data_IF_493826366140
#
_entry.id   IF_493826366140
#
_cell.length_a   1.000
_cell.length_b   1.000
_cell.length_c   1.000
_cell.angle_alpha   90.00
_cell.angle_beta   90.00
_cell.angle_gamma   90.00
#
_symmetry.space_group_name_H-M   'P 1'
#
loop_
_entity.id
_entity.type
_entity.pdbx_description
1 polymer ?
#
# COMPACT_ATOMS: atom_id res chain seq x y z
N UNK A 1 73.09 7.24 7.27
CA UNK A 1 72.21 7.36 5.62
C UNK A 1 71.38 6.16 5.98
N UNK A 2 70.15 6.20 6.58
CA UNK A 2 68.81 4.99 6.46
C UNK A 2 68.17 4.92 4.86
N UNK A 3 68.45 3.97 4.58
CA UNK A 3 68.03 3.59 3.25
C UNK A 3 66.11 3.00 3.39
N UNK A 4 65.33 4.03 3.12
CA UNK A 4 63.57 3.50 3.01
C UNK A 4 62.92 2.48 1.98
N UNK A 5 62.87 1.30 2.32
CA UNK A 5 61.81 0.75 1.37
C UNK A 5 60.85 1.47 1.19
N UNK A 6 60.04 1.65 -0.15
CA UNK A 6 58.76 1.78 -0.25
C UNK A 6 57.62 0.90 0.13
N UNK A 7 56.49 0.86 0.84
CA UNK A 7 55.76 0.11 1.50
C UNK A 7 54.80 -0.18 -0.03
N UNK A 8 54.58 -1.09 -0.27
CA UNK A 8 53.92 -1.55 -1.83
C UNK A 8 52.34 -1.51 -1.51
N UNK A 9 51.96 -0.44 -2.29
CA UNK A 9 50.30 -0.12 -2.01
C UNK A 9 50.09 -0.72 -3.20
N UNK A 10 49.17 -1.80 -2.23
CA UNK A 10 48.37 -2.61 -2.64
C UNK A 10 46.93 -2.07 -3.47
N UNK A 11 46.93 -2.86 -4.43
CA UNK A 11 45.68 -1.75 -5.41
C UNK A 11 44.69 -2.41 -4.99
N UNK A 12 43.03 -1.76 -4.69
CA UNK A 12 42.01 -2.54 -4.56
C UNK A 12 41.86 -3.68 -5.62
N UNK A 13 41.14 -4.81 -5.22
CA UNK A 13 40.71 -5.58 -6.05
C UNK A 13 39.48 -5.15 -6.21
N UNK A 14 39.27 -5.15 -7.94
CA UNK A 14 38.46 -4.20 -8.11
C UNK A 14 37.48 -5.81 -8.58
N UNK A 15 36.34 -5.74 -7.36
CA UNK A 15 35.36 -6.72 -7.44
C UNK A 15 34.82 -6.45 -8.95
N UNK A 16 34.58 -7.71 -9.72
CA UNK A 16 34.43 -7.87 -11.13
C UNK A 16 32.73 -8.25 -10.97
N UNK A 17 32.22 -7.50 -10.91
CA UNK A 17 31.17 -7.05 -10.52
C UNK A 17 30.65 -8.75 -10.86
N UNK A 18 29.87 -9.32 -9.75
CA UNK A 18 28.84 -10.42 -9.95
C UNK A 18 27.58 -10.09 -10.98
N UNK A 19 27.28 -10.42 -11.84
CA UNK A 19 26.43 -10.07 -12.81
C UNK A 19 25.02 -10.66 -12.18
N UNK A 20 23.98 -10.22 -11.26
CA UNK A 20 23.25 -10.68 -10.71
C UNK A 20 22.50 -10.93 -11.94
N UNK A 21 22.33 -12.95 -12.20
CA UNK A 21 21.77 -13.26 -12.98
C UNK A 21 20.43 -13.95 -12.46
N UNK A 22 19.82 -13.25 -12.49
CA UNK A 22 18.12 -13.81 -12.24
C UNK A 22 17.70 -15.30 -12.98
N UNK A 23 17.17 -16.63 -12.10
CA UNK A 23 16.55 -17.68 -12.73
C UNK A 23 16.25 -17.02 -14.00
N UNK A 24 16.19 -17.93 -15.08
CA UNK A 24 15.91 -17.35 -16.30
C UNK A 24 15.74 -16.79 -17.15
N UNK A 25 16.74 -15.39 -16.61
CA UNK A 25 17.21 -13.91 -17.47
C UNK A 25 15.56 -13.11 -17.32
N UNK A 26 15.41 -13.27 -15.90
CA UNK A 26 14.21 -12.89 -15.32
C UNK A 26 14.22 -11.65 -14.23
N UNK A 27 14.42 -10.51 -14.81
CA UNK A 27 14.49 -9.41 -13.65
C UNK A 27 13.71 -9.20 -12.55
N UNK A 28 12.58 -10.08 -12.58
CA UNK A 28 11.69 -10.42 -11.69
C UNK A 28 12.09 -11.35 -10.30
N UNK A 29 12.45 -12.28 -11.16
CA UNK A 29 13.26 -13.15 -10.26
C UNK A 29 14.18 -12.89 -9.37
N UNK A 30 15.25 -11.80 -9.40
CA UNK A 30 15.61 -11.04 -8.62
C UNK A 30 15.65 -11.31 -7.23
N UNK A 31 16.85 -11.63 -6.69
CA UNK A 31 16.19 -11.80 -4.78
C UNK A 31 16.81 -10.76 -4.24
N UNK A 32 16.34 -10.15 -2.99
CA UNK A 32 16.43 -8.82 -2.40
C UNK A 32 16.01 -9.22 -1.12
N UNK A 33 17.23 -9.42 -0.01
CA UNK A 33 17.08 -9.90 1.79
C UNK A 33 16.28 -8.70 2.02
N UNK A 34 15.35 -8.53 2.64
CA UNK A 34 14.53 -7.76 3.55
C UNK A 34 14.84 -8.37 5.27
N UNK A 35 15.01 -7.23 5.91
CA UNK A 35 14.79 -6.95 7.63
C UNK A 35 13.51 -7.94 7.84
N UNK A 36 13.86 -8.80 8.81
CA UNK A 36 11.85 -9.86 9.48
C UNK A 36 11.80 -10.26 8.25
N UNK A 37 12.03 -10.46 6.97
CA UNK A 37 11.30 -11.21 5.67
C UNK A 37 12.31 -12.07 5.03
N UNK A 38 13.39 -12.29 4.80
CA UNK A 38 14.75 -13.18 4.27
C UNK A 38 14.98 -12.64 3.11
N UNK A 39 14.86 -13.26 2.38
CA UNK A 39 14.96 -13.34 0.57
C UNK A 39 13.75 -13.47 0.35
N UNK A 40 13.46 -12.45 -0.45
CA UNK A 40 12.28 -12.22 -1.25
C UNK A 40 12.24 -11.37 -2.97
N UNK A 41 11.35 -12.25 -3.81
CA UNK A 41 11.74 -11.76 -5.23
C UNK A 41 11.41 -10.45 -5.29
N UNK A 42 11.85 -9.52 -6.37
CA UNK A 42 10.85 -8.39 -7.06
C UNK A 42 9.53 -8.71 -6.85
N UNK A 43 9.81 -10.10 -7.80
CA UNK A 43 8.39 -10.20 -8.20
C UNK A 43 7.34 -10.49 -7.69
N UNK A 44 7.43 -11.08 -6.22
CA UNK A 44 6.65 -11.35 -5.21
C UNK A 44 6.19 -10.03 -4.24
N UNK A 45 7.26 -9.24 -4.39
CA UNK A 45 6.92 -7.59 -3.90
C UNK A 45 6.34 -6.87 -4.52
N UNK A 46 6.13 -6.95 -5.82
CA UNK A 46 5.68 -6.39 -6.83
C UNK A 46 4.03 -6.87 -6.90
N UNK A 47 3.74 -8.58 -6.80
CA UNK A 47 2.35 -9.45 -7.11
C UNK A 47 2.13 -8.94 -5.74
N UNK A 48 2.77 -8.32 -4.56
CA UNK A 48 1.67 -7.58 -3.17
C UNK A 48 1.46 -6.66 -3.13
N UNK A 49 2.55 -5.31 -3.86
CA UNK A 49 1.91 -4.65 -3.79
C UNK A 49 0.66 -3.79 -4.77
N UNK A 50 0.69 -4.82 -6.05
CA UNK A 50 -0.75 -4.50 -7.08
C UNK A 50 -1.84 -4.94 -6.44
N UNK A 51 -1.64 -6.44 -6.07
CA UNK A 51 -2.68 -6.88 -5.53
C UNK A 51 -3.45 -5.43 -3.95
N UNK A 52 -2.46 -4.94 -3.31
CA UNK A 52 -2.85 -4.65 -2.44
C UNK A 52 -3.39 -2.95 -2.85
N UNK A 53 -2.63 -2.39 -4.11
CA UNK A 53 -3.26 -1.42 -4.69
C UNK A 53 -4.53 -1.44 -5.03
N UNK A 54 -4.92 -3.11 -6.10
CA UNK A 54 -6.40 -3.25 -6.26
C UNK A 54 -7.11 -3.65 -5.51
N UNK A 55 -6.90 -4.12 -4.15
CA UNK A 55 -7.88 -3.81 -2.96
C UNK A 55 -8.41 -2.58 -2.62
N UNK A 56 -6.94 -1.73 -2.14
CA UNK A 56 -7.65 -0.28 -2.04
C UNK A 56 -8.91 0.55 -2.81
N UNK A 57 -8.74 0.03 -4.47
CA UNK A 57 -9.30 0.56 -5.27
C UNK A 57 -10.83 -0.30 -5.01
N UNK A 58 -10.73 -1.55 -4.81
CA UNK A 58 -12.14 -2.22 -4.49
C UNK A 58 -12.81 -2.03 -3.67
N UNK A 59 -11.80 -1.67 -2.29
CA UNK A 59 -12.81 -1.30 -1.55
C UNK A 59 -13.37 0.69 -1.26
N UNK A 60 -12.72 0.98 -1.53
CA UNK A 60 -13.06 2.92 -1.98
C UNK A 60 -14.37 2.23 -2.68
N UNK A 61 -14.13 2.08 -3.93
CA UNK A 61 -15.10 2.34 -5.33
C UNK A 61 -15.95 0.99 -5.54
N UNK A 62 -15.88 -0.08 -4.78
CA UNK A 62 -16.47 -1.23 -5.58
C UNK A 62 -17.86 -1.17 -5.14
N UNK A 63 -17.81 -0.51 -4.01
CA UNK A 63 -19.69 -0.48 -3.43
C UNK A 63 -20.33 1.28 -3.24
N UNK A 64 -20.86 1.37 -3.77
CA UNK A 64 -22.13 2.81 -4.16
C UNK A 64 -21.98 3.61 -2.63
N UNK A 65 -22.84 2.67 -1.91
CA UNK A 65 -23.21 2.99 -0.75
C UNK A 65 -22.09 2.98 0.69
N UNK A 66 -21.28 2.35 0.61
CA UNK A 66 -20.24 2.03 1.47
C UNK A 66 -19.33 3.44 0.65
N UNK A 67 -18.83 3.78 -0.49
CA UNK A 67 -18.10 4.86 -1.17
C UNK A 67 -18.97 6.67 -0.43
N UNK A 68 -20.67 6.41 -0.39
CA UNK A 68 -21.06 7.83 -0.06
C UNK A 68 -20.77 7.58 1.55
N UNK A 69 -21.05 6.53 2.20
CA UNK A 69 -20.94 6.72 3.85
C UNK A 69 -19.66 7.36 3.65
N UNK A 70 -18.33 6.69 3.58
CA UNK A 70 -17.31 6.85 4.02
C UNK A 70 -17.05 8.18 3.46
N UNK A 71 -17.45 8.91 2.54
CA UNK A 71 -17.49 10.30 1.78
C UNK A 71 -17.90 11.40 2.86
N UNK A 72 -19.27 11.11 2.82
CA UNK A 72 -19.81 12.03 3.95
C UNK A 72 -19.51 12.01 5.02
N UNK A 73 -19.21 11.29 5.62
CA UNK A 73 -18.34 10.69 6.98
C UNK A 73 -17.22 11.81 7.25
N UNK A 74 -15.65 11.33 6.50
CA UNK A 74 -14.99 11.99 6.18
C UNK A 74 -15.50 13.71 6.43
N UNK A 75 -16.27 14.19 5.42
CA UNK A 75 -16.56 15.61 5.72
C UNK A 75 -17.01 16.53 6.91
N UNK A 76 -18.29 15.41 7.32
CA UNK A 76 -18.71 15.42 8.40
C UNK A 76 -17.52 15.66 9.60
N UNK A 77 -16.08 14.90 9.46
CA UNK A 77 -15.56 14.48 10.90
C UNK A 77 -14.84 15.25 10.45
N UNK A 78 -14.31 16.13 9.52
CA UNK A 78 -13.80 17.11 9.01
C UNK A 78 -14.08 18.48 9.61
N UNK A 79 -15.72 18.61 9.92
CA UNK A 79 -15.99 20.08 10.25
C UNK A 79 -16.10 20.25 11.53
N UNK A 80 -15.76 21.17 12.23
CA UNK A 80 -15.52 20.88 14.05
C UNK A 80 -17.26 21.56 13.99
N UNK A 81 -18.20 21.69 13.40
CA UNK A 81 -19.66 22.09 14.14
C UNK A 81 -20.73 21.21 13.66
N UNK A 82 -21.71 21.41 14.07
CA UNK A 82 -22.72 20.35 14.10
C UNK A 82 -23.49 20.59 12.63
N UNK A 83 -23.66 19.67 11.53
CA UNK A 83 -24.18 19.42 10.34
C UNK A 83 -25.30 18.91 10.56
N UNK A 84 -26.28 19.85 9.55
CA UNK A 84 -27.66 19.99 9.01
C UNK A 84 -28.05 18.76 8.26
N UNK A 85 -29.49 18.49 8.83
CA UNK A 85 -29.50 16.69 7.93
C UNK A 85 -29.53 17.66 6.05
N UNK A 86 -30.09 18.80 6.22
CA UNK A 86 -30.16 19.06 4.89
C UNK A 86 -28.57 19.31 4.21
N UNK A 87 -27.39 19.64 4.65
CA UNK A 87 -26.78 19.44 4.50
C UNK A 87 -25.51 17.82 4.02
N UNK A 88 -26.08 17.30 5.51
CA UNK A 88 -25.81 15.62 4.96
C UNK A 88 -26.47 14.93 3.27
N UNK A 89 -27.67 15.45 3.26
CA UNK A 89 -28.39 15.17 1.98
C UNK A 89 -27.72 15.44 0.76
N UNK A 90 -27.22 16.81 0.83
CA UNK A 90 -26.38 17.78 -0.48
C UNK A 90 -25.04 16.42 -0.21
N UNK A 91 -24.28 16.53 0.78
CA UNK A 91 -23.38 15.82 0.22
C UNK A 91 -23.30 14.31 -0.07
N UNK A 92 -24.21 13.87 0.49
CA UNK A 92 -24.74 12.19 -0.20
C UNK A 92 -25.43 12.22 -1.62
N UNK A 93 -25.84 13.62 -1.90
CA UNK A 93 -25.71 13.79 -3.56
C UNK A 93 -24.69 13.68 -4.31
N UNK A 94 -23.74 14.66 -3.67
CA UNK A 94 -22.32 15.04 -4.42
C UNK A 94 -21.36 13.92 -4.76
N UNK A 95 -21.68 12.90 -3.78
CA UNK A 95 -21.16 11.92 -3.35
C UNK A 95 -20.98 11.04 -4.66
N UNK A 96 -22.67 10.55 -4.22
CA UNK A 96 -22.99 9.78 -5.24
C UNK A 96 -22.68 9.78 -6.90
N UNK A 97 -23.08 11.33 -7.03
CA UNK A 97 -22.52 11.76 -8.66
C UNK A 97 -21.33 11.91 -8.95
N UNK A 98 -20.33 12.12 -7.77
CA UNK A 98 -18.85 11.85 -8.23
C UNK A 98 -18.85 10.14 -8.19
N UNK A 99 -19.32 9.25 -7.74
CA UNK A 99 -19.10 7.74 -7.83
C UNK A 99 -19.66 7.22 -9.23
N UNK A 100 -20.43 7.81 -9.95
CA UNK A 100 -21.08 7.24 -11.29
C UNK A 100 -20.28 7.71 -12.04
N UNK A 101 -19.62 8.78 -11.95
CA UNK A 101 -18.62 9.14 -12.63
C UNK A 101 -17.11 8.63 -13.04
N UNK A 102 -16.64 8.67 -11.65
CA UNK A 102 -15.06 7.65 -11.61
C UNK A 102 -15.39 6.15 -11.18
N UNK A 103 -16.15 5.43 -10.62
CA UNK A 103 -16.32 4.27 -10.29
C UNK A 103 -16.09 3.39 -11.39
N UNK A 104 -16.27 3.52 -12.99
CA UNK A 104 -15.92 2.74 -14.17
C UNK A 104 -14.55 2.91 -14.02
N UNK A 105 -13.52 4.31 -14.04
CA UNK A 105 -12.56 4.03 -14.77
C UNK A 105 -11.52 3.66 -13.02
N UNK A 106 -11.93 3.78 -12.07
CA UNK A 106 -11.24 3.51 -11.01
C UNK A 106 -11.62 1.99 -11.06
N UNK A 107 -12.84 1.35 -11.02
CA UNK A 107 -12.36 -0.21 -10.99
C UNK A 107 -11.69 -1.28 -11.90
N UNK A 108 -11.53 -0.38 -13.29
CA UNK A 108 -11.16 -0.89 -14.11
C UNK A 108 -9.56 -0.80 -14.42
N UNK A 109 -8.98 0.35 -13.63
CA UNK A 109 -7.91 0.22 -12.92
C UNK A 109 -7.18 -0.75 -11.82
N UNK A 110 -8.49 -1.12 -11.01
CA UNK A 110 -8.07 -2.24 -10.03
C UNK A 110 -7.95 -3.94 -10.62
N UNK A 111 -8.89 -4.07 -12.03
CA UNK A 111 -8.96 -4.76 -12.73
C UNK A 111 -6.99 -5.18 -13.18
N UNK A 112 -6.89 -3.88 -14.25
CA UNK A 112 -5.57 -4.04 -14.62
C UNK A 112 -4.24 -4.55 -13.93
N UNK A 113 -4.57 -3.52 -12.38
CA UNK A 113 -3.91 -3.94 -11.53
C UNK A 113 -3.42 -5.59 -10.90
N UNK A 114 -4.78 -6.18 -10.58
CA UNK A 114 -4.92 -7.57 -10.73
C UNK A 114 -4.03 -8.42 -11.77
N UNK A 115 -4.73 -8.14 -12.63
CA UNK A 115 -3.95 -8.45 -14.34
C UNK A 115 -2.79 -8.68 -14.60
N UNK A 116 -2.37 -7.79 -14.01
CA UNK A 116 -0.98 -7.52 -13.91
C UNK A 116 0.03 -8.00 -12.67
N UNK A 117 -0.64 -8.25 -11.66
CA UNK A 117 -0.19 -9.42 -10.81
C UNK A 117 -0.02 -10.82 -11.42
N UNK A 118 -1.46 -10.94 -11.64
CA UNK A 118 -1.45 -12.55 -12.44
C UNK A 118 -0.57 -12.83 -13.35
N UNK A 119 -0.14 -11.60 -14.29
CA UNK A 119 0.82 -11.74 -15.32
C UNK A 119 2.31 -12.14 -14.29
N UNK A 120 3.04 -11.21 -13.51
CA UNK A 120 3.87 -11.30 -12.90
C UNK A 120 3.92 -12.87 -12.19
N UNK A 121 3.19 -13.05 -11.49
CA UNK A 121 2.68 -14.67 -11.18
C UNK A 121 3.35 -15.31 -12.09
N UNK A 122 2.66 -15.76 -13.46
CA UNK A 122 2.42 -16.42 -14.24
C UNK A 122 4.34 -16.55 -14.71
N UNK A 123 4.76 -15.15 -15.27
CA UNK A 123 6.24 -15.20 -15.45
C UNK A 123 7.12 -15.91 -14.10
N UNK A 124 6.78 -15.89 -13.04
CA UNK A 124 7.85 -16.57 -12.06
C UNK A 124 7.95 -17.89 -12.20
N UNK A 125 6.29 -18.30 -12.08
CA UNK A 125 6.29 -20.03 -12.49
C UNK A 125 7.00 -20.20 -13.02
N UNK A 126 6.69 -19.46 -14.46
CA UNK A 126 7.85 -20.04 -16.15
C UNK A 126 9.08 -19.94 -15.89
N UNK A 127 9.73 -18.99 -14.89
CA UNK A 127 11.11 -19.01 -14.84
C UNK A 127 11.22 -20.51 -13.55
N UNK A 128 10.50 -21.13 -12.88
CA UNK A 128 10.95 -22.15 -11.87
C UNK A 128 11.11 -21.45 -10.73
N UNK A 129 10.23 -20.20 -10.45
CA UNK A 129 10.21 -19.57 -8.77
C UNK A 129 8.82 -19.91 -8.31
N UNK A 130 9.17 -20.88 -7.58
CA UNK A 130 7.21 -20.74 -6.74
C UNK A 130 7.10 -19.55 -5.94
N UNK A 131 5.90 -18.90 -6.27
CA UNK A 131 5.45 -17.34 -5.91
C UNK A 131 4.34 -18.14 -4.45
N UNK A 132 4.06 -19.42 -4.77
CA UNK A 132 3.45 -20.46 -3.12
C UNK A 132 4.16 -20.25 -2.19
N UNK A 133 4.43 -19.60 -1.42
CA UNK A 133 5.87 -19.45 -0.21
C UNK A 133 5.77 -18.42 0.61
N UNK A 134 4.73 -17.79 0.94
CA UNK A 134 4.98 -16.96 2.19
C UNK A 134 3.53 -16.69 2.57
N UNK A 135 3.43 -18.34 3.30
CA UNK A 135 1.61 -18.00 3.95
C UNK A 135 1.86 -19.32 4.81
N UNK A 136 2.73 -18.96 5.89
CA UNK A 136 2.79 -20.13 6.89
C UNK A 136 1.89 -18.84 7.99
N UNK A 137 0.68 -19.64 8.15
CA UNK A 137 -0.62 -20.54 8.96
C UNK A 137 -0.52 -19.77 10.30
N UNK A 138 -1.92 -19.09 10.42
CA UNK A 138 -2.32 -19.78 11.59
C UNK A 138 -3.57 -19.82 11.66
N UNK A 139 -4.24 -21.02 10.81
CA UNK A 139 -5.86 -21.24 11.15
C UNK A 139 -6.42 -21.97 12.21
N UNK A 140 -7.09 -21.17 12.75
CA UNK A 140 -8.25 -21.29 13.71
C UNK A 140 -9.64 -21.05 13.61
N UNK A 141 -10.34 -22.39 13.00
CA UNK A 141 -11.24 -21.97 12.24
C UNK A 141 -12.73 -21.96 13.74
N UNK A 142 -13.62 -20.65 13.68
CA UNK A 142 -15.02 -20.69 14.48
C UNK A 142 -15.85 -20.36 13.19
N UNK A 143 -16.74 -21.34 13.40
CA UNK A 143 -17.92 -21.44 12.59
C UNK A 143 -19.10 -20.64 13.51
N UNK A 144 -20.20 -20.07 12.97
CA UNK A 144 -21.51 -19.75 13.22
C UNK A 144 -21.82 -18.83 14.38
N UNK A 145 -22.39 -18.19 14.33
CA UNK A 145 -23.94 -17.94 14.38
C UNK A 145 -24.64 -16.75 13.74
N UNK A 146 -24.92 -17.44 12.55
CA UNK A 146 -26.58 -16.39 12.07
C UNK A 146 -27.84 -16.24 13.62
N UNK A 147 -27.60 -15.11 14.29
CA UNK A 147 -28.44 -14.56 15.11
C UNK A 147 -29.22 -13.27 13.85
N UNK A 148 -30.53 -13.91 13.53
CA UNK A 148 -31.21 -12.89 12.83
C UNK A 148 -31.77 -11.93 14.77
N UNK A 149 -31.85 -10.80 14.37
CA UNK A 149 -32.24 -10.29 15.44
C UNK A 149 -32.52 -8.55 14.81
N UNK A 150 -33.87 -8.37 14.39
CA UNK A 150 -34.59 -7.42 14.15
C UNK A 150 -34.10 -5.90 14.26
N UNK A 151 -34.24 -4.95 13.22
CA UNK A 151 -34.46 -3.68 13.83
C UNK A 151 -34.10 -2.57 15.46
N UNK A 152 -33.04 -1.72 14.57
CA UNK A 152 -32.71 -0.48 15.31
C UNK A 152 -32.34 0.11 14.29
N UNK A 153 -33.52 0.84 13.53
CA UNK A 153 -32.77 2.29 12.37
C UNK A 153 -32.01 2.96 13.05
N UNK A 154 -30.77 3.03 13.52
CA UNK A 154 -29.69 3.90 14.03
C UNK A 154 -29.83 5.12 13.06
N UNK A 155 -29.92 5.91 13.53
CA UNK A 155 -30.27 7.47 12.93
C UNK A 155 -29.09 7.30 11.53
N UNK A 156 -29.19 7.34 10.80
CA UNK A 156 -27.95 7.52 9.99
C UNK A 156 -26.76 8.01 10.00
N UNK A 157 -26.66 9.10 10.46
CA UNK A 157 -25.76 9.75 10.63
C UNK A 157 -24.56 8.78 11.31
N UNK A 158 -25.03 8.23 12.44
CA UNK A 158 -23.93 7.30 12.97
C UNK A 158 -23.22 6.17 12.43
N UNK A 159 -24.20 5.82 11.32
CA UNK A 159 -23.44 4.89 10.32
C UNK A 159 -22.32 6.00 9.65
N UNK A 160 -22.68 6.84 9.06
CA UNK A 160 -21.49 8.14 8.13
C UNK A 160 -20.49 8.19 9.48
N UNK A 161 -20.45 8.53 10.47
CA UNK A 161 -19.41 8.97 11.23
C UNK A 161 -18.81 7.51 12.02
N UNK A 162 -19.37 6.28 11.89
CA UNK A 162 -18.56 5.40 12.00
C UNK A 162 -17.41 5.16 10.69
N UNK A 163 -18.22 4.60 10.00
CA UNK A 163 -17.73 4.96 8.15
C UNK A 163 -16.10 5.56 8.40
N UNK A 164 -16.75 6.59 8.47
CA UNK A 164 -15.93 8.07 8.34
C UNK A 164 -14.93 7.63 9.14
N UNK A 165 -15.04 7.45 10.53
CA UNK A 165 -13.69 7.40 11.46
C UNK A 165 -13.52 6.18 11.78
N UNK A 166 -13.59 4.89 11.62
CA UNK A 166 -12.75 3.71 10.14
C UNK A 166 -11.85 4.16 9.63
N UNK A 167 -12.36 4.74 8.12
CA UNK A 167 -11.43 5.52 7.28
C UNK A 167 -10.25 5.89 7.67
N UNK A 168 -10.78 7.20 8.48
CA UNK A 168 -9.86 8.25 9.00
C UNK A 168 -8.36 7.38 9.58
N UNK A 169 -8.95 6.27 11.00
CA UNK A 169 -8.08 5.51 10.70
C UNK A 169 -7.01 4.46 10.48
N UNK A 170 -7.63 3.86 9.40
CA UNK A 170 -7.33 3.05 8.58
C UNK A 170 -5.92 3.73 7.44
N UNK A 171 -6.34 4.93 6.89
CA UNK A 171 -5.55 5.77 6.79
C UNK A 171 -4.19 6.15 7.36
N UNK A 172 -4.58 6.37 8.19
CA UNK A 172 -3.56 6.80 9.49
C UNK A 172 -2.63 5.72 9.47
N UNK A 173 -3.09 4.47 9.89
CA UNK A 173 -2.10 2.94 10.18
C UNK A 173 -1.21 2.71 8.67
N UNK A 174 -1.99 2.81 7.29
CA UNK A 174 -1.52 2.93 6.36
C UNK A 174 -0.39 3.86 5.96
N UNK A 175 -0.22 4.76 6.75
CA UNK A 175 1.16 6.27 6.55
C UNK A 175 1.86 5.66 7.60
N UNK A 176 1.80 5.33 8.74
CA UNK A 176 2.31 4.53 9.75
C UNK A 176 3.32 3.33 9.30
N UNK A 177 2.65 2.30 8.76
CA UNK A 177 3.23 0.85 7.63
C UNK A 177 4.01 1.60 7.05
N UNK A 178 4.19 2.76 5.73
CA UNK A 178 4.72 3.31 5.00
C UNK A 178 6.11 3.80 5.62
N UNK A 179 6.09 4.22 6.85
CA UNK A 179 6.89 4.78 7.25
C UNK A 179 7.80 4.04 8.43
N UNK A 180 7.16 3.34 8.72
CA UNK A 180 7.97 1.96 9.86
C UNK A 180 8.93 1.11 8.87
N UNK A 181 8.45 0.86 7.64
CA UNK A 181 9.60 0.18 7.18
C UNK A 181 9.93 0.75 5.32
N UNK A 182 10.82 1.43 5.51
CA UNK A 182 11.74 2.01 4.59
C UNK A 182 12.09 1.15 3.48
N UNK A 183 12.84 0.20 3.77
CA UNK A 183 13.54 -0.56 3.36
C UNK A 183 12.08 -1.21 2.21
N UNK A 184 11.67 -1.82 2.59
CA UNK A 184 10.40 -2.62 1.96
C UNK A 184 9.65 -1.58 0.87
N UNK A 185 9.05 -0.08 1.64
CA UNK A 185 9.04 0.42 0.64
C UNK A 185 9.79 1.24 -0.82
N UNK A 186 10.97 1.40 -0.27
CA UNK A 186 11.84 1.28 -1.50
C UNK A 186 12.25 0.46 -2.94
N UNK A 187 12.17 -0.86 -2.11
CA UNK A 187 12.05 -2.03 -2.64
C UNK A 187 10.76 -2.42 -3.42
N UNK A 188 9.52 -2.03 -2.84
CA UNK A 188 8.76 -2.49 -3.56
C UNK A 188 8.32 -1.57 -4.66
N UNK A 189 8.74 -0.25 -4.52
CA UNK A 189 8.34 0.66 -5.83
C UNK A 189 9.37 0.58 -6.85
N UNK A 190 10.67 -0.25 -6.55
CA UNK A 190 11.38 -0.51 -7.79
C UNK A 190 10.85 -1.93 -8.11
N UNK A 191 10.24 -2.65 -7.77
CA UNK A 191 9.65 -3.88 -7.78
C UNK A 191 8.17 -4.03 -8.99
N UNK A 192 7.16 -2.64 -8.83
CA UNK A 192 6.63 -2.25 -9.19
C UNK A 192 6.72 -2.08 -11.03
N UNK A 193 7.78 -0.90 -10.73
CA UNK A 193 8.16 -0.23 -12.02
C UNK A 193 8.54 -1.29 -12.80
N UNK A 194 9.62 -2.60 -12.34
CA UNK A 194 10.22 -3.83 -12.96
C UNK A 194 8.32 -4.40 -13.21
N UNK A 195 8.10 -4.62 -12.52
CA UNK A 195 6.79 -5.41 -13.35
C UNK A 195 6.05 -4.60 -14.55
N UNK A 196 5.85 -3.48 -14.30
CA UNK A 196 5.58 -2.44 -15.37
C UNK A 196 6.52 -2.15 -16.74
N UNK A 197 7.67 -2.72 -16.94
CA UNK A 197 8.78 -2.09 -17.85
C UNK A 197 8.47 -3.61 -18.70
N UNK A 198 8.97 -3.32 -20.00
CA UNK A 198 8.96 -3.32 -21.40
C UNK A 198 10.26 -4.65 -21.47
N UNK A 199 11.39 -4.56 -20.83
CA UNK A 199 12.57 -5.10 -20.88
C UNK A 199 12.60 -5.91 -19.57
N UNK A 200 12.35 -7.57 -19.90
CA UNK A 200 11.81 -8.07 -18.99
C UNK A 200 13.28 -8.65 -18.09
N UNK A 201 14.47 -8.19 -18.51
CA UNK A 201 16.13 -8.07 -17.65
C UNK A 201 16.20 -6.70 -17.63
N UNK A 202 16.17 -5.86 -16.96
CA UNK A 202 16.61 -4.68 -16.63
C UNK A 202 18.00 -4.95 -16.18
N UNK A 203 19.38 -4.31 -16.82
CA UNK A 203 20.13 -3.84 -16.20
C UNK A 203 20.51 -3.81 -14.76
N UNK A 204 21.88 -4.33 -13.79
CA UNK A 204 21.05 -3.59 -12.73
C UNK A 204 21.49 -2.09 -12.48
N UNK A 205 22.00 -1.62 -13.30
CA UNK A 205 22.51 -0.17 -13.31
C UNK A 205 20.81 0.66 -13.05
N UNK A 206 20.04 -0.11 -13.70
CA UNK A 206 18.27 0.51 -14.07
C UNK A 206 18.00 0.11 -12.73
N UNK A 207 18.14 -0.92 -12.35
CA UNK A 207 17.30 -1.13 -10.82
C UNK A 207 17.98 -0.47 -9.78
N UNK A 208 18.78 -0.02 -9.72
CA UNK A 208 19.24 0.92 -9.15
C UNK A 208 19.33 2.43 -9.15
N UNK A 209 19.04 2.45 -10.20
CA UNK A 209 18.72 4.12 -10.43
C UNK A 209 17.00 4.27 -10.29
N UNK A 210 16.29 3.12 -10.42
CA UNK A 210 14.89 2.57 -9.88
C UNK A 210 14.72 2.58 -8.32
N UNK A 211 15.55 2.00 -7.42
CA UNK A 211 15.88 2.34 -5.78
C UNK A 211 16.40 3.59 -5.79
N UNK A 212 16.80 4.27 -6.22
CA UNK A 212 17.74 5.86 -5.74
C UNK A 212 16.44 6.53 -6.17
N UNK A 213 15.40 6.55 -7.19
CA UNK A 213 14.21 7.33 -7.11
C UNK A 213 13.32 6.86 -6.00
N UNK A 214 13.14 5.74 -5.90
CA UNK A 214 11.93 5.60 -4.75
C UNK A 214 12.89 5.81 -3.42
N UNK A 215 13.76 5.49 -2.70
CA UNK A 215 14.84 6.90 -2.25
C UNK A 215 14.60 8.10 -1.77
N UNK A 216 14.51 8.54 -3.19
CA UNK A 216 14.58 10.16 -3.08
C UNK A 216 13.04 10.64 -2.74
N UNK A 217 12.04 9.44 -3.26
CA UNK A 217 10.90 9.58 -2.98
C UNK A 217 10.33 9.67 -1.91
N UNK A 218 10.73 8.53 -1.19
CA UNK A 218 10.69 8.36 0.56
C UNK A 218 11.23 9.62 1.22
N UNK A 219 12.06 9.76 1.03
CA UNK A 219 12.44 11.03 1.67
C UNK A 219 12.03 12.33 1.63
N UNK A 220 11.36 12.84 0.34
CA UNK A 220 10.62 14.36 0.39
C UNK A 220 9.86 13.69 0.44
N UNK A 221 8.58 12.47 0.75
CA UNK A 221 7.77 12.70 1.13
C UNK A 221 7.32 12.29 2.69
N UNK A 222 8.50 11.36 3.13
CA UNK A 222 8.25 11.36 4.44
C UNK A 222 7.39 12.56 5.82
N UNK A 223 8.43 13.42 5.70
CA UNK A 223 7.95 14.84 6.38
C UNK A 223 6.16 14.76 6.45
N UNK A 224 5.62 14.77 5.42
CA UNK A 224 4.25 15.30 4.92
C UNK A 224 3.25 13.98 5.35
N UNK A 225 4.08 12.88 4.88
CA UNK A 225 3.15 11.17 5.90
C UNK A 225 3.04 11.61 7.31
N UNK A 226 4.36 11.94 7.79
CA UNK A 226 4.22 11.72 9.47
C UNK A 226 3.20 12.72 9.63
N UNK A 227 3.39 14.25 9.60
CA UNK A 227 2.45 15.16 9.72
C UNK A 227 1.12 14.82 8.98
N UNK A 228 0.36 14.48 8.47
CA UNK A 228 -0.45 13.86 7.92
C UNK A 228 -1.24 12.55 8.98
N UNK A 229 -0.52 11.65 8.98
CA UNK A 229 -1.03 10.24 10.06
C UNK A 229 -1.29 10.91 11.48
N UNK A 230 -0.28 11.94 12.11
CA UNK A 230 -0.54 12.81 13.34
C UNK A 230 -1.97 13.44 13.53
N UNK A 231 -1.97 14.00 12.09
CA UNK A 231 -3.25 15.11 12.00
C UNK A 231 -4.79 14.29 12.17
N UNK A 232 -4.37 12.83 11.32
CA UNK A 232 -5.57 11.84 11.53
C UNK A 232 -5.70 11.02 12.61
N UNK A 233 -5.13 10.97 13.08
CA UNK A 233 -4.87 10.20 14.51
C UNK A 233 -5.40 11.09 15.84
N UNK A 234 -5.21 12.71 15.78
CA UNK A 234 -5.51 13.62 16.59
C UNK A 234 -7.23 13.63 16.28
N UNK A 235 -7.80 13.85 15.01
CA UNK A 235 -9.18 13.75 14.48
C UNK A 235 -10.20 12.42 15.18
N UNK A 236 -9.02 11.20 14.59
CA UNK A 236 -9.88 10.02 15.25
C UNK A 236 -10.18 10.44 16.88
N UNK A 237 -8.96 10.15 17.47
CA UNK A 237 -9.04 10.61 18.83
C UNK A 237 -10.11 11.53 19.64
N UNK A 238 -9.93 12.25 18.95
CA UNK A 238 -10.92 13.86 19.20
C UNK A 238 -12.50 13.21 19.31
N UNK A 239 -12.62 12.77 17.99
CA UNK A 239 -13.53 11.93 17.47
C UNK A 239 -14.81 11.14 18.19
N UNK A 240 -13.11 9.73 18.70
CA UNK A 240 -13.21 8.63 19.72
C UNK A 240 -14.01 9.40 21.04
N UNK A 241 -13.64 10.29 21.17
CA UNK A 241 -14.21 11.12 22.70
C UNK A 241 -15.48 11.57 23.00
N UNK A 242 -15.58 12.36 21.70
CA UNK A 242 -16.83 13.01 21.54
C UNK A 242 -17.91 12.41 21.46
N UNK A 243 -17.95 10.96 20.58
CA UNK A 243 -18.74 9.59 20.90
C UNK A 243 -19.02 9.17 22.15
N UNK A 244 -17.65 9.15 22.97
CA UNK A 244 -17.74 8.53 23.97
C UNK A 244 -18.28 9.19 25.43
N UNK A 245 -18.40 10.85 25.18
CA UNK A 245 -18.79 11.79 26.01
C UNK A 245 -20.65 12.12 25.45
N UNK A 246 -20.66 11.16 24.59
CA UNK A 246 -22.31 11.38 24.53
C UNK A 246 -22.84 12.74 23.50
N UNK A 247 -22.31 13.29 22.20
CA UNK A 247 -22.40 14.14 21.91
C UNK A 247 -23.77 13.85 20.81
#
# INVERSE_FOLDING_TARGET
>A
TQSSQPVARRKPVKDSGVKSSAPGGLGLARTVSLEGRGEVTFGQLAIEKLRRDAKTLQEEWGCKDVYVKMAVGRRVLKRCAAVTRSQITRMAIEARHKYEIRSPAQLRQAAELEALANRVAAMLEAAGVDVSGSGGSSASRSEATAASDTSTHGSSNGTYLQVGLSKLKKEAAELREKLSDKTSFIVQQAAVRLAQSTNVDPTDRRIDQWLTQARARYYNSSPLWQQKAEKLEALAAEWERQIATGA
#
